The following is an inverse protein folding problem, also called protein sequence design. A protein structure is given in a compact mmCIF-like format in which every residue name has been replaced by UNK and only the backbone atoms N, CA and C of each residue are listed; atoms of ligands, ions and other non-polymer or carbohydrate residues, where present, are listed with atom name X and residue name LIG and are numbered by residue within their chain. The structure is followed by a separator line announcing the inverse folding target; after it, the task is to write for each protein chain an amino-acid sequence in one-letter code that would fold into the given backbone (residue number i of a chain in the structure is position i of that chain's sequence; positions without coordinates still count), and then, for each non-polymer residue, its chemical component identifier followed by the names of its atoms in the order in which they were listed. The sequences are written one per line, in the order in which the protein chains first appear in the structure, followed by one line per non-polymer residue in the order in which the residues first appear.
data_IF_486675498323
#
_entry.id   IF_486675498323
#
_cell.length_a   1.000
_cell.length_b   1.000
_cell.length_c   1.000
_cell.angle_alpha   90.00
_cell.angle_beta   90.00
_cell.angle_gamma   90.00
#
_symmetry.space_group_name_H-M   'P 1'
#
loop_
_entity.id
_entity.type
_entity.pdbx_description
1 polymer ?
#
# COMPACT_ATOMS: atom_id res chain seq x y z
N UNK A 1 0.78 7.05 -13.39
CA UNK A 1 1.45 7.58 -14.47
C UNK A 1 1.33 6.38 -15.36
N UNK A 2 1.03 6.73 -16.75
CA UNK A 2 0.91 5.64 -17.72
C UNK A 2 2.18 5.14 -17.92
N UNK A 3 3.12 3.87 -17.34
CA UNK A 3 4.44 3.64 -16.87
C UNK A 3 5.35 3.48 -18.87
N UNK A 4 4.95 4.10 -19.89
CA UNK A 4 5.59 4.26 -21.17
C UNK A 4 4.84 5.39 -21.97
N UNK A 5 6.38 5.86 -22.63
CA UNK A 5 6.44 6.88 -23.37
C UNK A 5 5.70 6.75 -24.92
N UNK A 6 5.85 7.52 -25.64
CA UNK A 6 4.99 7.88 -27.20
C UNK A 6 3.87 7.37 -27.24
N UNK A 7 3.80 6.29 -28.16
CA UNK A 7 1.87 5.85 -28.71
C UNK A 7 1.23 5.14 -27.96
N UNK A 8 2.12 4.68 -27.30
CA UNK A 8 1.53 3.71 -25.73
C UNK A 8 0.59 4.60 -25.07
N UNK A 9 1.16 5.48 -24.31
CA UNK A 9 0.96 6.61 -23.49
C UNK A 9 -0.14 7.35 -24.12
N UNK A 10 -0.24 7.63 -25.57
CA UNK A 10 -1.13 8.56 -25.90
C UNK A 10 -2.34 7.75 -26.12
N UNK A 11 -2.42 6.51 -26.64
CA UNK A 11 -3.81 5.37 -26.99
C UNK A 11 -4.32 5.28 -24.95
N UNK A 12 -3.33 5.18 -24.06
CA UNK A 12 -3.72 5.18 -22.52
C UNK A 12 -4.59 6.39 -22.40
N UNK A 13 -4.18 7.51 -22.75
CA UNK A 13 -4.62 9.15 -22.39
C UNK A 13 -6.23 9.14 -23.21
N UNK A 14 -6.61 8.47 -24.88
CA UNK A 14 -7.19 8.69 -25.23
C UNK A 14 -8.29 7.79 -25.21
N UNK A 15 -8.30 6.73 -24.02
CA UNK A 15 -9.05 5.54 -23.72
C UNK A 15 -9.95 6.07 -22.00
N UNK A 16 -8.63 7.03 -21.43
CA UNK A 16 -9.58 7.53 -20.39
C UNK A 16 -10.54 9.20 -20.64
N UNK A 17 -10.10 9.74 -22.22
CA UNK A 17 -10.82 10.57 -22.40
C UNK A 17 -12.22 10.02 -22.86
N UNK A 18 -12.23 8.83 -23.15
CA UNK A 18 -13.12 8.12 -23.99
C UNK A 18 -14.01 7.98 -22.29
N UNK A 19 -13.69 7.13 -21.35
CA UNK A 19 -14.23 6.74 -20.76
C UNK A 19 -14.96 7.88 -19.37
N UNK A 20 -14.17 8.70 -19.14
CA UNK A 20 -13.94 9.66 -18.61
C UNK A 20 -14.59 11.32 -18.66
N UNK A 21 -13.83 11.60 -20.11
CA UNK A 21 -14.03 12.83 -20.57
C UNK A 21 -12.77 14.10 -20.23
N UNK A 22 -11.98 13.00 -19.28
CA UNK A 22 -10.95 14.22 -19.02
C UNK A 22 -10.20 12.50 -18.92
N UNK A 23 -7.88 12.95 -18.42
CA UNK A 23 -7.09 11.98 -17.89
C UNK A 23 -7.37 12.15 -16.35
N UNK A 24 -7.69 11.52 -15.86
CA UNK A 24 -7.78 11.13 -14.22
C UNK A 24 -6.28 11.45 -13.62
N UNK A 25 -5.83 12.21 -12.41
CA UNK A 25 -5.13 12.21 -11.65
C UNK A 25 -4.04 10.51 -11.53
N UNK A 26 -5.37 9.69 -10.43
CA UNK A 26 -5.61 8.56 -10.31
C UNK A 26 -6.07 7.81 -10.74
N UNK A 27 -5.92 6.80 -11.14
CA UNK A 27 -7.45 5.43 -11.20
C UNK A 27 -7.36 4.40 -10.38
N UNK A 28 -8.37 4.01 -9.52
CA UNK A 28 -7.98 2.85 -8.80
C UNK A 28 -9.28 1.89 -9.31
N UNK A 29 -8.74 0.80 -9.65
CA UNK A 29 -9.43 -0.36 -10.03
C UNK A 29 -9.94 -1.44 -9.23
N UNK A 30 -11.00 -1.60 -8.80
CA UNK A 30 -11.22 -3.03 -8.39
C UNK A 30 -11.83 -3.88 -8.90
N UNK A 31 -11.65 -5.07 -7.88
CA UNK A 31 -12.65 -6.14 -8.66
C UNK A 31 -14.10 -6.43 -8.30
N UNK A 32 -14.62 -6.33 -9.64
CA UNK A 32 -16.07 -6.29 -9.68
C UNK A 32 -16.75 -7.64 -8.91
N UNK A 33 -16.17 -8.93 -9.03
CA UNK A 33 -16.32 -10.01 -8.69
C UNK A 33 -16.13 -10.13 -6.88
N UNK A 34 -15.57 -9.03 -6.61
CA UNK A 34 -14.82 -9.16 -5.05
C UNK A 34 -15.70 -8.64 -4.75
N UNK A 35 -16.32 -7.19 -5.28
CA UNK A 35 -17.53 -5.99 -4.34
C UNK A 35 -18.70 -6.62 -4.76
N UNK A 36 -18.95 -7.63 -5.25
CA UNK A 36 -20.59 -8.21 -5.57
C UNK A 36 -21.17 -9.44 -4.41
N UNK A 37 -19.60 -9.68 -3.87
CA UNK A 37 -19.99 -10.62 -2.75
C UNK A 37 -19.50 -9.84 -1.52
N UNK A 38 -18.59 -8.72 -1.14
CA UNK A 38 -18.21 -8.19 -0.05
C UNK A 38 -19.18 -7.50 0.76
N UNK A 39 -19.31 -7.96 1.91
CA UNK A 39 -19.90 -6.76 2.77
C UNK A 39 -19.49 -5.54 2.73
N UNK A 40 -19.99 -4.32 3.12
CA UNK A 40 -20.01 -2.80 2.84
C UNK A 40 -18.80 -2.42 3.57
N UNK A 41 -18.43 -3.15 4.89
CA UNK A 41 -17.12 -3.13 5.38
C UNK A 41 -16.08 -3.62 4.93
N UNK A 42 -16.00 -4.55 4.05
CA UNK A 42 -15.26 -5.46 3.68
C UNK A 42 -14.91 -4.67 2.17
N UNK A 43 -15.82 -3.86 1.54
CA UNK A 43 -15.91 -3.01 0.45
C UNK A 43 -15.46 -1.48 1.06
N UNK A 44 -15.43 -1.09 1.91
CA UNK A 44 -14.69 0.39 2.38
C UNK A 44 -13.23 0.42 3.10
N UNK A 45 -13.45 -1.18 3.48
CA UNK A 45 -11.67 -1.33 3.64
C UNK A 45 -11.24 -1.81 2.14
N UNK A 46 -11.59 -1.71 0.99
CA UNK A 46 -10.74 -2.00 0.48
C UNK A 46 -10.49 -0.75 -0.47
N UNK A 47 -11.87 -0.02 -0.44
CA UNK A 47 -11.28 1.29 -0.99
C UNK A 47 -10.22 1.82 -0.21
N UNK A 48 -10.37 1.75 1.32
CA UNK A 48 -9.31 2.66 2.14
C UNK A 48 -8.11 2.45 1.39
N UNK A 49 -7.71 0.54 1.69
CA UNK A 49 -6.62 -0.12 1.11
C UNK A 49 -5.73 0.70 0.38
N UNK A 50 -6.68 0.88 -1.22
CA UNK A 50 -6.49 1.36 -2.26
C UNK A 50 -6.05 2.84 -2.32
N UNK A 51 -6.83 3.41 -1.70
CA UNK A 51 -6.21 4.85 -1.27
C UNK A 51 -5.19 4.92 -0.84
N UNK A 52 -4.98 4.51 0.11
CA UNK A 52 -2.96 4.65 0.83
C UNK A 52 -2.14 4.00 0.19
N UNK A 53 -2.26 3.42 -1.14
CA UNK A 53 -1.19 3.56 -2.21
C UNK A 53 -0.90 5.31 -3.05
N UNK A 54 -2.12 6.21 -2.45
CA UNK A 54 -2.03 7.54 -2.76
C UNK A 54 -0.70 8.24 -1.68
N UNK A 55 0.34 8.15 -1.98
CA UNK A 55 1.19 8.95 -0.31
C UNK A 55 1.44 10.07 -0.86
N UNK A 56 1.99 10.71 -0.04
CA UNK A 56 2.20 12.02 -0.47
C UNK A 56 4.29 11.94 0.21
N UNK A 57 5.05 12.82 -1.03
CA UNK A 57 6.33 12.89 -0.20
C UNK A 57 6.49 14.11 0.49
N UNK A 58 7.17 13.39 1.40
CA UNK A 58 8.03 14.38 2.79
C UNK A 58 9.38 14.75 2.28
N UNK A 59 9.93 15.45 3.22
CA UNK A 59 11.36 15.72 3.36
C UNK A 59 11.86 15.29 4.40
N UNK A 60 12.92 15.62 4.75
CA UNK A 60 13.99 14.49 6.11
C UNK A 60 13.19 15.29 7.62
N UNK A 61 12.73 16.41 7.60
CA UNK A 61 11.92 16.85 8.82
C UNK A 61 10.11 16.44 8.73
N UNK A 62 10.24 16.02 7.89
CA UNK A 62 8.61 15.17 7.81
C UNK A 62 7.67 15.99 7.23
N UNK A 63 8.22 17.27 6.35
CA UNK A 63 7.05 18.24 6.13
C UNK A 63 6.54 17.53 4.30
N UNK A 64 5.61 18.20 3.88
CA UNK A 64 5.13 18.24 2.89
C UNK A 64 5.71 18.41 1.79
N UNK A 65 6.19 17.94 0.71
CA UNK A 65 6.96 18.45 -0.45
C UNK A 65 5.95 18.78 -1.38
N UNK A 66 6.51 19.93 -2.01
CA UNK A 66 5.10 20.80 -2.97
C UNK A 66 5.41 20.83 -3.99
N UNK A 67 4.85 20.67 -5.18
CA UNK A 67 5.41 21.15 -6.76
C UNK A 67 5.80 22.43 -6.98
N UNK A 68 6.55 22.63 -7.75
CA UNK A 68 6.84 24.36 -7.59
C UNK A 68 5.56 24.55 -8.83
N UNK A 69 5.59 23.61 -9.89
CA UNK A 69 4.80 24.51 -11.07
C UNK A 69 3.55 24.21 -11.36
N UNK A 70 2.79 23.49 -9.44
CA UNK A 70 1.14 23.31 -9.76
C UNK A 70 0.69 24.09 -8.10
N UNK A 71 1.65 24.00 -7.29
CA UNK A 71 1.43 24.23 -5.39
C UNK A 71 0.63 22.70 -5.03
N UNK A 72 0.64 21.87 -5.56
CA UNK A 72 0.12 20.99 -5.02
C UNK A 72 1.25 20.45 -4.13
N UNK A 73 0.76 19.20 -3.35
CA UNK A 73 1.80 18.18 -2.76
C UNK A 73 1.97 17.38 -3.63
N UNK A 74 3.27 16.82 -3.78
CA UNK A 74 3.71 15.40 -4.65
C UNK A 74 3.49 14.84 -4.36
N UNK A 75 2.54 13.47 -4.87
CA UNK A 75 2.33 12.63 -4.74
C UNK A 75 3.25 11.22 -5.05
N UNK A 76 2.97 9.82 -4.54
CA UNK A 76 3.99 9.22 -5.10
C UNK A 76 2.61 7.82 -5.00
N UNK A 77 3.45 6.66 -5.75
CA UNK A 77 2.91 5.56 -5.82
C UNK A 77 3.43 4.99 -4.45
N UNK A 78 2.47 4.56 -3.38
CA UNK A 78 3.22 3.75 -1.83
C UNK A 78 3.05 2.49 -2.34
N UNK A 79 4.09 1.79 -1.98
CA UNK A 79 3.94 0.59 -2.33
C UNK A 79 2.62 -0.16 -0.90
N UNK A 80 2.68 -1.37 -0.93
CA UNK A 80 1.54 -2.16 0.42
C UNK A 80 3.06 -1.87 1.41
N UNK A 81 2.27 -1.55 2.80
CA UNK A 81 3.45 -0.99 4.11
C UNK A 81 2.51 -1.26 4.61
N UNK A 82 3.08 -1.38 6.17
CA UNK A 82 2.73 -1.71 6.86
C UNK A 82 1.67 -0.32 7.99
N UNK A 83 1.74 0.96 7.42
CA UNK A 83 0.75 2.04 8.13
C UNK A 83 -0.27 1.76 7.48
N UNK A 84 -0.76 1.08 5.77
CA UNK A 84 -1.72 0.97 5.20
C UNK A 84 -2.59 -0.48 5.86
N UNK A 85 -2.17 -1.33 6.61
CA UNK A 85 -2.45 -2.19 7.25
C UNK A 85 -2.73 -2.11 8.48
N UNK A 86 -2.33 -1.07 9.40
CA UNK A 86 -2.66 -0.67 10.91
C UNK A 86 -3.91 0.87 10.22
N UNK A 87 -3.73 1.30 9.51
CA UNK A 87 -5.01 1.89 9.13
C UNK A 87 -6.23 1.20 9.22
N UNK A 88 -6.26 0.31 7.94
CA UNK A 88 -7.51 -0.14 7.40
C UNK A 88 -8.03 -1.32 8.68
N UNK A 89 -6.50 -1.53 9.84
CA UNK A 89 -7.40 -2.33 11.31
C UNK A 89 -7.84 -1.67 12.09
N UNK A 90 -7.30 -0.46 11.93
CA UNK A 90 -7.83 0.30 13.21
C UNK A 90 -8.91 0.78 12.83
N UNK A 91 -9.68 1.23 11.49
CA UNK A 91 -11.11 1.31 10.93
C UNK A 91 -12.36 -0.13 11.18
N UNK A 92 -11.72 -0.69 10.10
CA UNK A 92 -12.14 -1.64 9.95
C UNK A 92 -12.50 -3.25 11.04
N UNK A 93 -11.13 -3.18 11.61
CA UNK A 93 -10.80 -4.30 12.42
C UNK A 93 -10.29 -4.94 11.62
N UNK A 94 -9.53 -6.28 12.56
CA UNK A 94 -8.35 -7.36 11.76
C UNK A 94 -9.72 -7.91 11.03
N UNK A 95 -9.15 -8.41 9.70
CA UNK A 95 -9.70 -9.68 9.01
C UNK A 95 -9.02 -11.15 9.50
N UNK A 96 -8.85 -12.07 8.98
CA UNK A 96 -8.61 -13.31 9.74
C UNK A 96 -7.04 -13.66 9.35
N UNK A 97 -7.21 -12.93 8.32
CA UNK A 97 -5.57 -13.18 7.66
C UNK A 97 -4.62 -12.51 8.65
N UNK A 98 -4.54 -11.04 9.22
CA UNK A 98 -4.29 -10.34 10.39
C UNK A 98 -4.61 -11.11 11.69
N UNK A 99 -5.67 -11.41 12.28
CA UNK A 99 -5.95 -12.00 13.61
C UNK A 99 -4.97 -13.87 13.74
N UNK A 100 -5.17 -14.39 12.11
CA UNK A 100 -4.03 -15.36 12.59
C UNK A 100 -2.59 -14.92 11.99
N UNK A 101 -1.77 -13.89 11.81
CA UNK A 101 -0.74 -13.15 12.33
C UNK A 101 -0.63 -12.77 13.59
N UNK A 102 -1.46 -12.13 14.11
CA UNK A 102 -1.78 -11.81 15.92
C UNK A 102 -1.46 -12.71 16.17
N UNK A 103 -1.96 -14.07 16.40
CA UNK A 103 -1.94 -15.25 16.86
C UNK A 103 -0.55 -16.18 16.77
N UNK A 104 -0.14 -15.96 15.82
CA UNK A 104 1.59 -16.58 15.32
C UNK A 104 2.13 -15.66 16.36
N UNK A 105 2.45 -13.87 15.76
CA UNK A 105 3.20 -12.92 16.26
C UNK A 105 3.11 -13.72 18.25
N UNK A 106 2.43 -13.83 18.95
CA UNK A 106 1.98 -14.36 20.29
C UNK A 106 2.89 -15.39 20.90
N UNK A 107 3.19 -16.08 19.54
CA UNK A 107 4.07 -17.17 19.84
C UNK A 107 5.64 -16.59 19.70
N UNK A 108 6.27 -17.29 20.24
CA UNK A 108 8.07 -17.20 20.53
C UNK A 108 8.31 -17.83 19.12
N UNK A 109 9.62 -16.54 18.03
CA UNK A 109 9.81 -17.32 17.03
C UNK A 109 10.31 -18.49 16.86
N UNK A 110 10.13 -19.55 15.61
CA UNK A 110 10.71 -21.10 15.44
C UNK A 110 12.34 -20.82 15.39
N UNK A 111 12.70 -19.74 15.18
CA UNK A 111 13.85 -19.24 14.95
C UNK A 111 14.73 -18.35 16.15
N UNK A 112 15.12 -18.94 17.40
CA UNK A 112 15.39 -18.20 18.59
C UNK A 112 17.04 -16.97 18.32
N UNK A 113 17.03 -16.52 18.78
CA UNK A 113 18.12 -15.45 18.22
C UNK A 113 19.27 -16.44 19.19
N UNK A 114 18.92 -17.29 19.72
CA UNK A 114 20.19 -18.11 20.32
C UNK A 114 21.05 -18.79 19.32
N UNK A 115 19.57 -19.45 18.73
CA UNK A 115 20.16 -20.34 17.69
C UNK A 115 20.83 -19.70 16.46
N UNK A 116 20.39 -18.30 15.92
CA UNK A 116 21.21 -17.26 15.46
C UNK A 116 22.63 -17.01 15.94
N UNK A 117 22.51 -16.59 17.20
CA UNK A 117 23.89 -16.64 17.91
C UNK A 117 25.37 -17.67 17.24
N UNK A 118 24.09 -19.25 18.04
CA UNK A 118 25.27 -20.33 17.89
C UNK A 118 25.81 -20.13 16.22
N UNK A 119 25.10 -19.79 15.61
CA UNK A 119 25.32 -19.80 13.57
C UNK A 119 26.91 -18.93 13.33
N UNK A 120 26.88 -17.76 14.24
CA UNK A 120 27.87 -16.94 14.18
C UNK A 120 29.59 -17.54 14.11
N UNK A 121 29.40 -18.74 14.93
CA UNK A 121 30.76 -19.07 15.29
C UNK A 121 31.53 -18.67 16.24
N UNK A 122 31.35 -17.16 16.53
CA UNK A 122 32.54 -16.04 17.40
C UNK A 122 31.44 -16.01 18.39
N UNK A 123 30.13 -16.40 18.88
CA UNK A 123 29.67 -16.18 19.96
C UNK A 123 29.32 -17.39 20.62
N UNK A 124 29.93 -18.31 20.63
CA UNK A 124 30.17 -19.81 21.50
C UNK A 124 31.80 -20.03 21.96
N UNK A 125 32.02 -18.35 22.54
CA UNK A 125 33.18 -18.45 23.59
C UNK A 125 33.02 -18.05 24.47
N UNK A 126 32.92 -18.76 25.56
CA UNK A 126 32.34 -18.43 27.26
C UNK A 126 30.74 -18.63 27.40
#
# INVERSE_FOLDING_TARGET
MFQQGGWKKARQEQQMRDWFGFVPTYLITIDATFCDKASDSEFCALLEHELYHIGVERDRDGEIIYSDHTGLPKHYLAGHDVEEFIGVVKRWGANENVKRLIEVAKNPPFVSDLDISKCCGNCVIN
#
